data_IF_523291847310
#
_entry.id   IF_523291847310
#
_cell.length_a   1.000
_cell.length_b   1.000
_cell.length_c   1.000
_cell.angle_alpha   90.00
_cell.angle_beta   90.00
_cell.angle_gamma   90.00
#
_symmetry.space_group_name_H-M   'P 1'
#
loop_
_entity.id
_entity.type
_entity.pdbx_description
1 polymer ?
#
# COMPACT_ATOMS: atom_id res chain seq x y z
N UNK A 1 16.09 15.02 2.96
CA UNK A 1 15.08 13.51 3.40
C UNK A 1 15.75 12.73 3.95
N UNK A 2 15.39 12.45 5.20
CA UNK A 2 15.60 11.22 6.20
C UNK A 2 15.29 10.12 5.72
N UNK A 3 15.63 9.36 5.93
CA UNK A 3 15.31 7.62 5.83
C UNK A 3 15.42 6.88 6.93
N UNK A 4 14.33 5.65 6.92
CA UNK A 4 14.31 4.23 8.10
C UNK A 4 14.20 3.39 7.17
N UNK A 5 14.59 2.26 7.87
CA UNK A 5 14.09 0.54 7.24
C UNK A 5 12.43 0.85 7.58
N UNK A 6 11.66 0.21 6.33
CA UNK A 6 10.39 0.05 6.43
C UNK A 6 10.28 -1.32 7.37
N UNK A 7 9.73 -1.12 9.11
CA UNK A 7 9.70 -2.65 9.44
C UNK A 7 11.24 -3.43 9.16
N UNK A 8 10.19 -4.98 9.36
CA UNK A 8 11.22 -6.07 8.94
C UNK A 8 11.48 -6.44 7.35
N UNK A 9 11.13 -5.43 6.46
CA UNK A 9 11.32 -5.67 5.42
C UNK A 9 12.87 -4.98 4.81
N UNK A 10 13.97 -4.54 5.74
CA UNK A 10 14.96 -3.81 5.20
C UNK A 10 14.71 -2.95 4.22
N UNK A 11 13.52 -2.23 3.41
CA UNK A 11 13.97 -1.52 2.70
C UNK A 11 13.85 -0.09 3.06
N UNK A 12 14.70 0.47 2.84
CA UNK A 12 15.27 1.92 2.62
C UNK A 12 14.13 2.62 2.15
N UNK A 13 13.36 3.12 3.48
CA UNK A 13 12.36 4.54 2.52
C UNK A 13 12.56 5.91 3.32
N UNK A 14 11.91 6.86 2.40
CA UNK A 14 11.90 8.01 3.32
C UNK A 14 10.69 8.01 4.46
N UNK A 15 11.22 8.95 5.26
CA UNK A 15 10.24 9.05 6.55
C UNK A 15 9.04 9.67 5.95
N UNK A 16 8.70 10.85 5.00
CA UNK A 16 7.85 10.78 3.86
C UNK A 16 7.35 10.10 3.03
N UNK A 17 6.36 9.62 3.04
CA UNK A 17 6.43 8.92 1.71
C UNK A 17 5.16 9.53 0.84
N UNK A 18 4.70 9.82 -0.32
CA UNK A 18 4.04 9.83 -0.99
C UNK A 18 2.64 9.49 -1.20
N UNK A 19 1.79 9.38 -0.36
CA UNK A 19 0.23 8.89 -0.76
C UNK A 19 -0.53 9.66 -1.96
N UNK A 20 -0.87 8.88 -3.26
CA UNK A 20 -2.01 8.97 -4.33
C UNK A 20 -3.47 9.14 -4.21
N UNK A 21 -3.79 8.50 -3.13
CA UNK A 21 -5.22 8.59 -2.46
C UNK A 21 -5.77 9.92 -2.19
N UNK A 22 -6.17 9.61 -1.02
CA UNK A 22 -7.34 10.89 -0.37
C UNK A 22 -8.77 11.34 -0.95
N UNK A 23 -8.81 12.44 -1.06
CA UNK A 23 -10.17 13.46 -1.71
C UNK A 23 -9.50 13.98 -2.71
N UNK A 24 -8.17 14.66 -2.72
CA UNK A 24 -7.58 14.94 -4.12
C UNK A 24 -7.16 14.42 -5.93
N UNK A 25 -6.62 12.53 -5.07
CA UNK A 25 -6.36 12.03 -5.49
C UNK A 25 -5.25 12.53 -6.61
N UNK A 26 -4.27 12.72 -5.74
CA UNK A 26 -3.05 13.77 -7.21
C UNK A 26 -3.63 14.74 -7.79
N UNK A 27 -4.77 15.68 -7.16
CA UNK A 27 -5.57 16.53 -8.06
C UNK A 27 -6.29 16.09 -9.20
N UNK A 28 -6.42 14.73 -9.30
CA UNK A 28 -7.45 14.62 -10.45
C UNK A 28 -8.75 14.44 -10.45
N UNK A 29 -9.59 14.84 -8.78
CA UNK A 29 -10.33 15.28 -8.49
C UNK A 29 -11.22 16.74 -8.95
N UNK A 30 -10.00 17.76 -8.91
CA UNK A 30 -10.12 19.13 -9.61
C UNK A 30 -9.30 19.88 -10.59
N UNK A 31 -10.01 18.39 -11.95
CA UNK A 31 -9.42 18.63 -13.06
C UNK A 31 -7.69 18.54 -13.74
N UNK A 32 -7.02 18.14 -12.55
CA UNK A 32 -5.83 17.80 -12.52
C UNK A 32 -5.37 17.22 -14.11
N UNK A 33 -4.60 17.61 -14.86
CA UNK A 33 -4.03 16.42 -15.93
C UNK A 33 -3.41 15.36 -15.35
N UNK A 34 -3.00 13.92 -15.81
CA UNK A 34 -2.11 13.23 -15.55
C UNK A 34 -0.81 13.75 -15.54
N UNK A 35 -0.07 14.77 -16.55
CA UNK A 35 1.38 15.32 -16.77
C UNK A 35 1.11 16.28 -15.17
N UNK A 36 0.66 17.03 -14.86
CA UNK A 36 0.68 17.76 -13.62
C UNK A 36 0.42 16.87 -12.70
N UNK A 37 0.16 15.57 -12.30
CA UNK A 37 0.21 14.69 -11.47
C UNK A 37 1.77 13.83 -11.63
N UNK A 38 2.51 13.80 -12.57
CA UNK A 38 3.33 13.32 -13.03
C UNK A 38 4.97 14.19 -12.47
N UNK A 39 4.37 15.81 -12.92
CA UNK A 39 5.76 16.52 -12.16
C UNK A 39 5.76 16.87 -10.91
N UNK A 40 4.37 16.27 -10.34
CA UNK A 40 4.23 16.65 -8.63
C UNK A 40 5.28 15.45 -8.23
N UNK A 41 5.02 14.13 -8.83
CA UNK A 41 5.54 13.03 -8.05
C UNK A 41 7.02 13.14 -8.26
N UNK A 42 7.07 13.89 -10.08
CA UNK A 42 9.37 13.86 -10.06
C UNK A 42 9.35 15.47 -8.82
N UNK A 43 8.69 16.22 -8.44
CA UNK A 43 9.09 16.71 -7.27
C UNK A 43 9.68 16.26 -5.79
N UNK A 44 8.47 15.23 -6.13
CA UNK A 44 8.68 14.52 -4.82
C UNK A 44 10.41 13.65 -4.99
N UNK A 45 10.18 13.01 -6.12
CA UNK A 45 11.67 12.38 -6.07
C UNK A 45 13.27 13.46 -5.76
N UNK A 46 12.48 14.67 -6.43
CA UNK A 46 13.93 16.10 -6.33
C UNK A 46 14.00 15.88 -4.90
N UNK A 47 13.23 16.24 -3.98
CA UNK A 47 12.94 16.31 -2.81
C UNK A 47 13.58 14.93 -1.81
N UNK A 48 13.96 14.32 -2.60
CA UNK A 48 14.28 13.06 -1.90
C UNK A 48 13.22 11.65 -1.08
N UNK A 49 12.17 11.67 -1.53
CA UNK A 49 10.90 11.06 -1.44
C UNK A 49 11.22 9.73 -2.57
N UNK A 50 11.04 8.99 -1.98
CA UNK A 50 11.12 7.37 -2.63
C UNK A 50 10.49 6.67 -2.14
N UNK A 51 9.18 6.61 -1.71
CA UNK A 51 8.17 5.88 -1.12
C UNK A 51 6.91 6.53 -1.66
N UNK A 52 6.29 5.59 -2.69
CA UNK A 52 4.78 5.96 -3.17
C UNK A 52 3.80 5.14 -2.69
N UNK A 53 2.56 5.37 -2.02
CA UNK A 53 1.61 4.79 -2.09
C UNK A 53 0.47 4.71 -2.78
N UNK A 54 -0.15 3.56 -3.69
CA UNK A 54 -1.37 3.93 -4.06
C UNK A 54 -2.61 3.03 -3.88
N UNK A 55 -3.53 2.84 -4.56
CA UNK A 55 -4.72 1.57 -4.97
C UNK A 55 -5.23 1.48 -6.06
N UNK A 56 -5.75 0.68 -6.39
CA UNK A 56 -6.93 0.75 -7.50
C UNK A 56 -7.33 1.25 -7.64
N UNK A 57 -8.72 1.67 -6.09
CA UNK A 57 -9.33 2.25 -6.36
C UNK A 57 -9.46 4.19 -6.23
N UNK A 58 -8.44 4.43 -6.23
CA UNK A 58 -7.82 5.64 -6.37
C UNK A 58 -7.82 6.11 -7.99
N UNK A 59 -7.35 5.15 -8.64
CA UNK A 59 -7.66 5.16 -10.06
C UNK A 59 -6.05 5.90 -10.52
N UNK A 60 -5.02 5.87 -9.64
CA UNK A 60 -3.59 7.09 -10.30
C UNK A 60 -2.89 6.29 -10.05
N UNK A 61 -2.76 4.73 -10.24
CA UNK A 61 -1.99 3.26 -10.07
C UNK A 61 -0.85 3.84 -11.91
N UNK A 62 -1.52 4.06 -12.88
CA UNK A 62 -0.85 4.66 -14.14
C UNK A 62 -0.11 6.11 -14.12
N UNK A 63 -0.35 6.92 -13.31
CA UNK A 63 0.25 8.45 -13.14
C UNK A 63 1.66 7.83 -12.25
N UNK A 64 1.19 7.28 -10.62
CA UNK A 64 2.32 6.80 -10.73
C UNK A 64 3.55 5.79 -11.36
N UNK A 65 3.26 4.94 -12.27
CA UNK A 65 3.88 3.99 -12.53
C UNK A 65 4.48 4.73 -14.08
N UNK A 66 3.63 6.29 -14.69
CA UNK A 66 4.72 6.43 -15.99
C UNK A 66 5.69 7.46 -15.15
N UNK A 67 5.19 8.42 -13.74
CA UNK A 67 6.29 9.17 -12.81
C UNK A 67 7.85 8.65 -12.56
N UNK A 68 7.61 7.16 -12.01
CA UNK A 68 8.68 6.49 -11.85
C UNK A 68 9.62 5.88 -13.12
N UNK A 69 8.44 5.64 -13.48
CA UNK A 69 9.99 5.48 -15.26
C UNK A 69 11.13 6.10 -15.37
N UNK A 70 11.41 7.60 -14.84
CA UNK A 70 12.33 8.41 -15.28
C UNK A 70 13.90 8.43 -14.36
N UNK A 71 13.03 7.44 -13.41
CA UNK A 71 14.02 6.90 -12.20
C UNK A 71 14.57 5.24 -12.23
N UNK A 72 16.27 4.80 -11.80
CA UNK A 72 15.84 3.51 -11.97
C UNK A 72 15.08 2.97 -10.43
N UNK A 73 14.21 1.99 -11.13
CA UNK A 73 13.23 1.12 -10.45
C UNK A 73 13.49 0.40 -8.83
N UNK A 74 14.75 0.23 -8.67
CA UNK A 74 15.19 -0.20 -7.43
C UNK A 74 15.60 1.39 -6.24
N UNK A 75 15.89 2.65 -7.25
CA UNK A 75 15.61 3.77 -6.30
C UNK A 75 14.17 3.61 -5.95
N UNK A 76 13.09 3.22 -6.17
CA UNK A 76 11.90 3.91 -5.53
C UNK A 76 11.41 2.63 -5.11
N UNK A 77 10.33 2.42 -3.89
CA UNK A 77 9.38 1.44 -3.29
C UNK A 77 8.03 1.90 -3.76
N UNK A 78 7.65 1.09 -4.57
CA UNK A 78 6.07 0.94 -4.63
C UNK A 78 4.98 0.10 -4.28
N UNK A 79 4.03 0.47 -3.68
CA UNK A 79 3.05 -0.13 -2.76
C UNK A 79 1.93 0.64 -3.37
N UNK A 80 0.68 -0.42 -3.86
CA UNK A 80 -0.75 -0.45 -4.20
C UNK A 80 -1.43 -1.53 -3.17
N UNK A 81 -2.30 -1.44 -3.51
CA UNK A 81 -3.69 -1.96 -2.93
C UNK A 81 -4.59 -2.30 -3.36
N UNK A 82 -5.27 -3.16 -3.25
CA UNK A 82 -7.04 -3.68 -3.37
C UNK A 82 -7.76 -4.04 -2.44
N UNK A 83 -9.12 -3.90 -2.61
CA UNK A 83 -10.33 -3.98 -1.50
C UNK A 83 -10.23 -5.35 -1.30
N UNK A 84 -11.12 -5.82 -0.24
CA UNK A 84 -10.95 -7.50 0.10
C UNK A 84 -12.55 -8.20 -0.13
N UNK A 85 -13.38 -6.88 0.61
CA UNK A 85 -14.72 -7.32 0.78
C UNK A 85 -15.75 -7.69 -0.71
N UNK A 86 -16.15 -8.98 -0.39
CA UNK A 86 -16.53 -10.55 -1.48
C UNK A 86 -15.46 -10.68 -2.82
N UNK A 87 -14.03 -10.68 -2.17
CA UNK A 87 -13.01 -10.80 -3.63
C UNK A 87 -12.57 -12.50 -3.09
N UNK A 88 -12.73 -12.73 -4.33
CA UNK A 88 -12.24 -14.33 -4.12
C UNK A 88 -10.49 -13.99 -4.73
N UNK A 89 -10.20 -15.45 -4.06
CA UNK A 89 -8.59 -16.16 -4.45
C UNK A 89 -8.24 -15.76 -5.80
N UNK A 90 -9.01 -15.66 -6.95
CA UNK A 90 -8.67 -15.29 -8.29
C UNK A 90 -9.18 -13.92 -8.23
N UNK A 91 -9.72 -13.34 -7.56
CA UNK A 91 -9.89 -11.74 -8.40
C UNK A 91 -8.46 -10.82 -7.69
N UNK A 92 -7.66 -11.17 -6.77
CA UNK A 92 -6.95 -10.75 -6.20
C UNK A 92 -5.65 -10.67 -6.85
N UNK A 93 -5.46 -12.13 -7.04
CA UNK A 93 -4.53 -12.38 -8.52
C UNK A 93 -4.41 -11.74 -9.36
N UNK A 94 -5.73 -11.22 -10.11
CA UNK A 94 -6.12 -10.49 -11.58
C UNK A 94 -5.79 -9.14 -10.76
N UNK A 95 -6.11 -8.42 -10.10
CA UNK A 95 -6.34 -7.12 -9.30
C UNK A 95 -4.46 -6.93 -9.24
N UNK A 96 -3.76 -8.08 -9.08
CA UNK A 96 -2.02 -7.68 -8.94
C UNK A 96 -1.60 -7.90 -10.26
N UNK A 97 -1.65 -8.26 -11.19
CA UNK A 97 -1.49 -8.43 -12.40
C UNK A 97 -2.04 -6.91 -12.93
N UNK A 98 -3.15 -7.17 -12.63
CA UNK A 98 -3.65 -5.56 -13.63
C UNK A 98 -3.31 -4.31 -12.74
N UNK A 99 -2.41 -4.36 -11.51
CA UNK A 99 -1.72 -3.00 -11.15
C UNK A 99 -0.20 -3.57 -11.41
N UNK A 100 0.13 -4.44 -11.63
CA UNK A 100 1.54 -4.42 -12.78
C UNK A 100 1.51 -3.83 -13.98
N UNK A 101 0.43 -4.31 -14.78
CA UNK A 101 0.48 -3.63 -16.01
C UNK A 101 0.05 -2.13 -16.16
N UNK A 102 -0.84 -1.67 -15.32
CA UNK A 102 -1.27 -0.56 -15.06
C UNK A 102 0.24 0.81 -14.52
N UNK A 103 0.64 -0.11 -13.50
CA UNK A 103 2.03 0.72 -13.45
C UNK A 103 2.71 0.54 -14.27
N UNK A 104 2.87 -0.43 -14.97
CA UNK A 104 4.17 -0.85 -15.95
C UNK A 104 5.63 -1.36 -15.67
N UNK A 105 5.52 -2.12 -14.42
CA UNK A 105 6.58 -3.03 -13.29
C UNK A 105 6.10 -4.10 -13.83
N UNK A 106 7.56 -4.66 -13.37
CA UNK A 106 7.30 -6.56 -13.53
C UNK A 106 7.59 -7.13 -11.91
N UNK A 107 7.20 -5.98 -10.81
CA UNK A 107 7.12 -6.29 -9.37
C UNK A 107 6.53 -4.80 -8.86
N UNK A 108 6.01 -5.03 -7.28
CA UNK A 108 6.26 -4.31 -6.47
C UNK A 108 6.49 -4.40 -5.25
N UNK A 109 6.89 -3.31 -4.45
CA UNK A 109 7.69 -3.79 -3.05
C UNK A 109 6.82 -4.20 -2.40
N UNK A 110 5.96 -3.51 -2.03
CA UNK A 110 4.52 -3.81 -1.33
C UNK A 110 3.09 -4.60 -1.93
N UNK A 111 2.37 -5.39 -1.48
CA UNK A 111 1.29 -5.38 -2.09
C UNK A 111 0.35 -5.45 -0.67
N UNK A 112 -0.79 -4.66 -0.83
CA UNK A 112 -1.74 -4.87 0.39
C UNK A 112 -3.09 -4.95 0.29
N UNK A 113 -3.40 -5.77 1.34
CA UNK A 113 -4.85 -6.16 1.28
C UNK A 113 -5.40 -5.08 2.19
N UNK A 114 -6.35 -4.02 1.03
CA UNK A 114 -6.93 -2.54 1.57
C UNK A 114 -7.99 -1.95 2.32
N UNK A 115 -7.73 -1.65 3.77
CA UNK A 115 -9.15 -1.67 4.69
C UNK A 115 -10.15 -2.77 4.68
N UNK A 116 -9.32 -3.43 5.52
CA UNK A 116 -9.82 -4.75 6.13
C UNK A 116 -10.64 -4.67 7.22
N UNK A 117 -11.91 -4.89 7.31
CA UNK A 117 -12.81 -5.37 8.69
C UNK A 117 -12.02 -6.52 9.34
N UNK A 118 -13.06 -6.04 11.35
CA UNK A 118 -12.01 -7.60 11.75
C UNK A 118 -13.25 -8.63 11.21
N UNK A 119 -14.80 -8.43 10.75
CA UNK A 119 -15.11 -9.44 10.18
C UNK A 119 -14.68 -9.74 9.31
N UNK A 120 -14.21 -9.17 8.19
CA UNK A 120 -13.37 -10.11 6.46
C UNK A 120 -12.02 -10.62 7.38
N UNK A 121 -11.58 -10.71 8.33
CA UNK A 121 -10.24 -10.90 8.32
C UNK A 121 -10.06 -12.68 8.17
N UNK A 122 -10.79 -13.16 8.70
CA UNK A 122 -10.83 -14.69 8.37
C UNK A 122 -10.83 -14.82 6.85
N UNK A 123 -11.76 -14.40 6.14
CA UNK A 123 -11.37 -14.68 4.84
C UNK A 123 -10.44 -14.52 4.05
N UNK A 124 -9.64 -13.15 4.25
CA UNK A 124 -8.26 -12.43 3.89
C UNK A 124 -7.56 -13.64 4.43
N UNK A 125 -7.08 -14.44 5.61
CA UNK A 125 -6.58 -14.99 6.03
C UNK A 125 -6.30 -16.52 5.16
N UNK A 126 -7.44 -17.44 5.13
CA UNK A 126 -7.75 -18.41 4.55
C UNK A 126 -7.64 -18.20 3.16
N UNK A 127 -8.12 -17.38 2.39
CA UNK A 127 -8.24 -17.30 1.07
C UNK A 127 -7.61 -16.37 0.33
N UNK A 128 -7.50 -15.20 0.50
CA UNK A 128 -6.42 -14.52 -0.38
C UNK A 128 -5.10 -14.33 0.04
N UNK A 129 -4.44 -14.29 1.35
CA UNK A 129 -3.63 -14.32 1.73
C UNK A 129 -2.59 -15.81 1.22
N UNK A 130 -3.06 -17.19 1.17
CA UNK A 130 -2.22 -18.73 0.43
C UNK A 130 -1.60 -18.10 -1.13
N UNK A 131 -3.56 -17.10 -2.19
CA UNK A 131 -3.30 -17.11 -3.29
C UNK A 131 -1.98 -16.12 -3.87
N UNK A 132 -1.94 -15.02 -2.96
CA UNK A 132 -1.14 -13.70 -2.79
C UNK A 132 0.51 -14.34 -2.38
N UNK A 133 0.36 -15.31 -1.59
CA UNK A 133 1.69 -15.91 -1.25
C UNK A 133 2.69 -16.79 -2.43
N UNK A 134 1.78 -17.18 -3.36
CA UNK A 134 1.82 -18.36 -4.48
C UNK A 134 3.03 -16.60 -5.53
N UNK A 135 1.94 -15.81 -5.77
CA UNK A 135 2.28 -14.77 -6.72
C UNK A 135 4.01 -14.08 -5.97
N UNK A 136 3.92 -14.13 -4.79
CA UNK A 136 4.97 -13.46 -4.13
C UNK A 136 6.08 -14.69 -4.22
N UNK A 137 6.22 -15.65 -4.54
CA UNK A 137 7.17 -16.76 -4.84
C UNK A 137 7.19 -16.17 -6.39
N UNK A 138 6.43 -16.37 -7.31
CA UNK A 138 6.97 -15.84 -8.41
C UNK A 138 7.35 -14.38 -9.38
N UNK A 139 7.56 -13.83 -7.66
CA UNK A 139 7.83 -12.84 -7.64
C UNK A 139 7.35 -11.20 -8.30
N UNK A 140 5.93 -11.45 -8.09
CA UNK A 140 5.32 -10.45 -8.79
C UNK A 140 5.45 -9.20 -7.55
N UNK A 141 5.51 -9.33 -6.61
CA UNK A 141 5.58 -8.59 -5.08
C UNK A 141 7.30 -8.94 -4.41
N UNK A 142 7.45 -8.07 -3.88
CA UNK A 142 8.27 -8.50 -2.29
C UNK A 142 7.70 -8.86 -1.17
N UNK A 143 6.83 -7.62 -0.59
CA UNK A 143 6.31 -7.86 0.97
C UNK A 143 4.55 -7.72 0.88
N UNK A 144 3.93 -8.52 1.86
CA UNK A 144 2.82 -8.19 1.81
C UNK A 144 2.24 -7.77 3.06
N UNK A 145 1.60 -6.69 2.71
CA UNK A 145 0.57 -5.82 4.06
C UNK A 145 -0.81 -5.75 3.94
N UNK A 146 -1.44 -5.41 4.95
CA UNK A 146 -2.97 -4.97 5.57
C UNK A 146 -2.69 -3.34 5.93
N UNK A 147 -3.99 -3.00 5.68
CA UNK A 147 -4.82 -1.75 5.86
C UNK A 147 -5.89 -2.30 6.78
N UNK A 148 -5.88 -0.97 7.65
CA UNK A 148 -7.65 -1.31 8.18
C UNK A 148 -8.53 -0.71 7.78
N UNK A 149 -9.42 -1.00 8.04
CA UNK A 149 -11.04 -0.25 7.59
C UNK A 149 -11.13 1.05 8.38
N UNK A 150 -10.65 2.36 8.89
CA UNK A 150 -10.07 2.93 9.57
C UNK A 150 -11.45 3.58 10.41
N UNK A 151 -12.97 3.83 9.18
CA UNK A 151 -14.43 4.48 9.75
C UNK A 151 -15.16 2.98 10.63
N UNK A 152 -14.66 2.07 10.16
CA UNK A 152 -15.22 0.62 10.90
C UNK A 152 -14.89 0.11 12.05
N UNK A 153 -13.35 0.39 11.90
CA UNK A 153 -12.34 -0.34 13.25
C UNK A 153 -11.85 0.79 14.02
N UNK A 154 -12.54 1.71 14.59
CA UNK A 154 -11.67 2.38 15.55
C UNK A 154 -11.13 1.80 16.75
N UNK A 155 -11.32 0.50 17.34
CA UNK A 155 -10.46 0.16 18.06
C UNK A 155 -8.91 -0.26 17.68
N UNK A 156 -8.74 -0.40 16.46
CA UNK A 156 -7.74 -1.10 16.13
C UNK A 156 -7.69 -2.72 16.02
N UNK A 157 -8.94 -3.51 16.43
CA UNK A 157 -9.58 -4.58 16.58
C UNK A 157 -8.48 -5.33 15.13
N UNK A 158 -8.99 -5.16 14.58
CA UNK A 158 -8.11 -5.95 13.11
C UNK A 158 -6.76 -6.39 13.34
N UNK A 159 -6.30 -5.44 13.49
CA UNK A 159 -4.82 -5.10 13.44
C UNK A 159 -3.97 -5.46 14.57
N UNK A 160 -4.80 -5.23 15.72
CA UNK A 160 -3.91 -5.74 16.95
C UNK A 160 -4.15 -7.47 17.08
N UNK A 161 -4.97 -8.03 15.72
CA UNK A 161 -5.62 -9.64 15.66
C UNK A 161 -4.00 -10.26 14.60
N UNK A 162 -4.56 -8.94 13.39
CA UNK A 162 -3.06 -9.29 12.52
C UNK A 162 -1.34 -9.47 12.80
N UNK A 163 -1.56 -8.63 14.04
CA UNK A 163 -0.26 -8.34 14.75
C UNK A 163 0.27 -9.78 15.43
N UNK A 164 -0.77 -10.65 15.54
CA UNK A 164 -0.49 -12.12 15.86
C UNK A 164 -0.15 -13.26 14.91
N UNK A 165 -0.06 -13.01 13.50
CA UNK A 165 -0.23 -13.56 12.53
C UNK A 165 1.52 -13.67 11.96
N UNK A 166 2.24 -14.50 11.68
CA UNK A 166 3.77 -14.12 10.98
C UNK A 166 3.60 -14.19 9.77
N UNK A 167 2.62 -13.36 8.81
CA UNK A 167 2.42 -13.29 7.66
C UNK A 167 2.62 -11.95 7.16
N UNK A 168 2.41 -11.38 8.00
CA UNK A 168 2.20 -9.57 7.81
C UNK A 168 3.90 -9.18 7.68
N UNK A 169 4.39 -8.49 6.52
CA UNK A 169 5.14 -7.48 6.76
C UNK A 169 5.52 -6.58 6.83
N UNK A 170 4.39 -5.93 6.42
CA UNK A 170 3.88 -4.28 6.46
C UNK A 170 2.66 -3.99 6.57
N UNK A 171 1.95 -2.99 7.95
CA UNK A 171 0.88 -2.63 8.45
C UNK A 171 0.62 -1.38 7.68
N UNK A 172 -0.63 -0.74 7.94
CA UNK A 172 -0.97 0.66 7.73
C UNK A 172 -1.94 1.04 8.40
N UNK A 173 -1.32 1.72 9.18
CA UNK A 173 -2.31 2.06 11.22
C UNK A 173 -3.15 3.55 10.57
N UNK A 174 -4.26 3.53 10.89
CA UNK A 174 -4.58 5.35 11.30
C UNK A 174 -3.84 5.97 12.45
N UNK A 175 -3.13 6.87 12.60
CA UNK A 175 -2.91 7.37 13.42
C UNK A 175 -2.92 8.99 13.15
N UNK A 176 -3.22 9.97 14.21
CA UNK A 176 -3.26 11.21 13.49
C UNK A 176 -3.16 12.06 15.22
N UNK A 177 -3.81 13.39 14.73
CA UNK A 177 -3.95 14.41 16.38
C UNK A 177 -5.20 14.07 17.19
N UNK A 178 -6.61 13.56 16.18
CA UNK A 178 -7.73 13.23 16.68
C UNK A 178 -7.81 11.72 16.82
N UNK A 179 -6.97 10.79 16.10
CA UNK A 179 -7.09 9.35 16.45
C UNK A 179 -5.54 8.59 16.88
N UNK A 180 -5.48 8.35 18.40
CA UNK A 180 -4.49 8.25 18.93
C UNK A 180 -4.18 6.99 19.27
N UNK A 181 -5.35 5.63 19.41
CA UNK A 181 -5.63 4.50 19.52
C UNK A 181 -4.08 3.70 19.65
N UNK A 182 -3.65 3.75 18.04
CA UNK A 182 -2.99 3.08 17.34
C UNK A 182 -1.50 3.27 18.73
N UNK A 183 -1.20 3.53 19.44
CA UNK A 183 -0.06 4.16 20.44
C UNK A 183 -0.31 3.40 21.60
N UNK A 184 -1.54 2.97 21.91
CA UNK A 184 -1.16 1.98 22.85
C UNK A 184 -1.66 0.57 22.62
N UNK A 185 -2.59 0.18 21.51
CA UNK A 185 -3.25 -1.18 20.98
C UNK A 185 -2.15 -1.83 19.73
N UNK A 186 -1.47 -0.97 18.73
CA UNK A 186 -0.89 -1.25 17.26
C UNK A 186 0.78 -1.21 17.72
N UNK A 187 1.53 0.25 17.49
CA UNK A 187 2.83 0.20 17.60
C UNK A 187 3.68 0.18 18.74
N UNK A 188 3.16 -0.51 20.01
CA UNK A 188 3.99 -1.45 20.74
C UNK A 188 4.06 -2.67 20.58
N UNK A 189 3.31 -3.20 20.08
CA UNK A 189 3.65 -5.18 19.18
C UNK A 189 4.43 -5.07 17.64
N UNK A 190 4.06 -3.59 16.96
CA UNK A 190 4.40 -3.82 15.90
C UNK A 190 6.21 -3.91 15.56
#
# INVERSE_FOLDING_TARGET
MEFTTLGRTGLKVSVAGLGSGGPSRLGRKGEMSAEKGIALIHRAIDLGVNFFDTAHNYGTEGVVGAAVKSVPRDSVVLSTKYHTEEVSAEEIVGALDNALRTMGTDYLDVFHLHGVGPEEYDHVVEELVPALLRERERGKFRFLGITEGTSRDLDHAMLTRALTDDVWDVIMVSFNMMHQGARDHVLPQA
#
